data_IF_074268194643
#
_entry.id   IF_074268194643
#
_cell.length_a   1.000
_cell.length_b   1.000
_cell.length_c   1.000
_cell.angle_alpha   90.00
_cell.angle_beta   90.00
_cell.angle_gamma   90.00
#
_symmetry.space_group_name_H-M   'P 1'
#
loop_
_entity.id
_entity.type
_entity.pdbx_description
1 polymer ?
#
# COMPACT_ATOMS: atom_id res chain seq x y z
N UNK A 1 -31.04 17.66 37.35
CA UNK A 1 -29.85 17.86 37.40
C UNK A 1 -29.23 16.98 35.87
N UNK A 2 -28.57 18.08 34.80
CA UNK A 2 -28.67 18.01 33.49
C UNK A 2 -27.16 17.12 33.58
N UNK A 3 -27.42 15.68 33.32
CA UNK A 3 -26.23 14.76 32.37
C UNK A 3 -26.27 15.44 30.64
N UNK A 4 -25.10 16.34 30.15
CA UNK A 4 -25.04 16.76 29.34
C UNK A 4 -24.47 15.63 28.53
N UNK A 5 -24.08 14.63 27.50
CA UNK A 5 -24.00 14.02 26.98
C UNK A 5 -23.14 14.62 25.83
N UNK A 6 -21.76 14.86 26.36
CA UNK A 6 -20.54 14.63 25.86
C UNK A 6 -20.58 14.45 24.50
N UNK A 7 -21.10 14.55 23.26
CA UNK A 7 -20.60 14.34 21.97
C UNK A 7 -18.98 14.26 22.26
N UNK A 8 -18.61 13.02 21.83
CA UNK A 8 -17.25 12.81 21.92
C UNK A 8 -16.82 12.84 20.14
N UNK A 9 -16.28 14.05 20.13
CA UNK A 9 -15.67 14.36 18.59
C UNK A 9 -14.60 13.40 18.47
N UNK A 10 -14.57 12.56 17.00
CA UNK A 10 -14.05 11.70 16.60
C UNK A 10 -12.25 12.66 16.62
N UNK A 11 -11.31 12.62 17.66
CA UNK A 11 -9.89 13.09 17.10
C UNK A 11 -9.35 13.21 15.85
N UNK A 12 -9.20 13.99 14.97
CA UNK A 12 -8.92 14.88 13.89
C UNK A 12 -7.13 13.59 13.77
N UNK A 13 -7.20 14.05 12.14
CA UNK A 13 -5.60 13.57 11.73
C UNK A 13 -4.83 13.78 12.45
N UNK A 14 -4.77 15.75 12.59
CA UNK A 14 -3.97 16.10 13.77
C UNK A 14 -3.40 15.89 15.02
N UNK A 15 -4.21 15.15 15.77
CA UNK A 15 -4.46 14.74 16.75
C UNK A 15 -3.11 13.46 17.11
N UNK A 16 -3.31 12.73 15.86
CA UNK A 16 -2.23 11.74 15.95
C UNK A 16 -0.81 12.11 15.74
N UNK A 17 -0.02 11.49 16.12
CA UNK A 17 1.57 11.35 15.59
C UNK A 17 1.64 10.38 14.02
N UNK A 18 0.69 9.56 14.43
CA UNK A 18 0.94 8.64 12.59
C UNK A 18 -0.67 7.86 12.61
N UNK A 19 -0.83 8.56 10.90
CA UNK A 19 -1.85 8.06 10.14
C UNK A 19 -2.82 6.22 10.02
N UNK A 20 -1.08 5.81 10.81
CA UNK A 20 -1.36 4.80 10.26
C UNK A 20 -1.95 4.02 11.27
N UNK A 21 -2.19 4.75 13.02
CA UNK A 21 -2.17 4.28 13.99
C UNK A 21 -3.78 4.24 14.00
N UNK A 22 -4.22 5.94 13.25
CA UNK A 22 -5.43 6.69 13.99
C UNK A 22 -6.22 5.61 13.00
N UNK A 23 -5.72 5.12 12.02
CA UNK A 23 -5.90 4.01 10.28
C UNK A 23 -6.48 2.73 11.54
N UNK A 24 -5.68 2.30 12.06
CA UNK A 24 -5.83 0.78 12.73
C UNK A 24 -6.91 1.00 13.86
N UNK A 25 -6.90 2.28 14.80
CA UNK A 25 -7.63 2.17 15.67
C UNK A 25 -9.72 2.57 15.22
N UNK A 26 -9.64 3.29 13.90
CA UNK A 26 -10.84 3.64 13.51
C UNK A 26 -11.23 2.31 12.81
N UNK A 27 -10.23 1.16 12.62
CA UNK A 27 -10.90 -0.05 11.77
C UNK A 27 -11.54 -1.04 13.46
N UNK A 28 -10.81 -1.08 14.36
CA UNK A 28 -10.85 -1.92 15.07
C UNK A 28 -12.39 -1.26 15.45
N UNK A 29 -12.65 0.14 16.18
CA UNK A 29 -13.74 0.63 17.00
C UNK A 29 -15.14 0.29 16.01
N UNK A 30 -14.32 0.16 14.69
CA UNK A 30 -15.69 -0.09 13.35
C UNK A 30 -16.12 -1.59 14.03
N UNK A 31 -15.02 -2.65 13.54
CA UNK A 31 -15.57 -3.76 14.08
C UNK A 31 -16.16 -4.34 15.25
N UNK A 32 -15.92 -3.41 16.58
CA UNK A 32 -16.17 -3.95 17.67
C UNK A 32 -18.03 -3.12 17.69
N UNK A 33 -18.11 -1.57 16.76
CA UNK A 33 -19.68 -1.42 16.24
C UNK A 33 -20.06 -2.47 16.11
N UNK A 34 -19.32 -2.81 14.71
CA UNK A 34 -20.24 -3.97 13.98
C UNK A 34 -20.74 -5.04 14.55
N UNK A 35 -19.70 -5.72 15.43
CA UNK A 35 -20.17 -6.80 16.67
C UNK A 35 -21.07 -6.71 17.34
N UNK A 36 -21.17 -5.04 17.89
CA UNK A 36 -22.05 -4.87 19.35
C UNK A 36 -23.63 -4.41 18.42
N UNK A 37 -24.01 -4.14 17.19
CA UNK A 37 -24.76 -4.32 16.29
C UNK A 37 -25.53 -5.50 16.22
N UNK A 38 -24.70 -6.47 15.67
CA UNK A 38 -24.89 -7.79 15.24
C UNK A 38 -25.54 -8.79 17.06
N UNK A 39 -25.15 -8.29 18.07
CA UNK A 39 -25.40 -9.00 19.32
C UNK A 39 -27.05 -8.32 19.89
N UNK A 40 -26.81 -7.12 19.59
CA UNK A 40 -28.21 -6.09 20.41
C UNK A 40 -29.22 -5.64 19.04
N UNK A 41 -28.52 -5.99 17.77
CA UNK A 41 -29.57 -5.64 17.24
C UNK A 41 -29.40 -4.11 16.60
N UNK A 42 -30.33 -3.66 15.53
CA UNK A 42 -30.26 -2.11 15.12
C UNK A 42 -31.46 -1.60 16.09
N UNK A 43 -32.22 -2.62 16.91
CA UNK A 43 -33.59 -2.10 17.54
C UNK A 43 -33.42 -1.36 18.85
N UNK A 44 -34.04 -0.73 18.73
CA UNK A 44 -34.30 0.49 20.79
C UNK A 44 -33.08 2.21 20.68
N UNK A 45 -33.06 2.11 21.82
CA UNK A 45 -32.14 3.60 21.76
C UNK A 45 -30.37 2.94 21.85
N UNK A 46 -30.41 1.81 21.82
CA UNK A 46 -28.62 1.39 21.58
C UNK A 46 -28.93 1.25 20.61
N UNK A 47 -29.37 0.24 19.60
CA UNK A 47 -28.83 0.21 18.03
C UNK A 47 -28.69 1.20 17.71
N UNK A 48 -29.76 2.40 17.60
CA UNK A 48 -29.63 3.63 16.64
C UNK A 48 -28.77 4.25 17.05
N UNK A 49 -28.12 4.03 18.46
CA UNK A 49 -26.93 4.98 19.17
C UNK A 49 -25.83 4.33 18.33
N UNK A 50 -25.72 3.18 18.15
CA UNK A 50 -24.87 2.18 17.17
C UNK A 50 -24.32 2.05 15.90
N UNK A 51 -25.63 2.78 15.00
CA UNK A 51 -25.90 2.94 13.49
C UNK A 51 -24.85 4.26 13.57
N UNK A 52 -25.41 5.28 14.29
CA UNK A 52 -24.57 6.52 14.18
C UNK A 52 -23.22 6.60 14.52
N UNK A 53 -22.83 5.74 15.42
CA UNK A 53 -21.46 5.55 15.44
C UNK A 53 -20.67 4.89 14.47
N UNK A 54 -21.18 3.99 13.86
CA UNK A 54 -20.79 2.94 12.32
C UNK A 54 -21.08 4.37 11.28
N UNK A 55 -21.98 5.06 10.96
CA UNK A 55 -21.99 5.88 10.37
C UNK A 55 -20.91 6.72 10.68
N UNK A 56 -20.35 7.39 11.53
CA UNK A 56 -19.22 8.60 11.86
C UNK A 56 -18.06 8.23 11.39
N UNK A 57 -17.95 6.70 12.34
CA UNK A 57 -16.92 5.98 11.59
C UNK A 57 -16.29 5.46 10.41
N UNK A 58 -17.50 5.37 9.50
CA UNK A 58 -17.02 5.47 8.20
C UNK A 58 -16.66 6.74 7.35
N UNK A 59 -17.46 7.75 7.79
CA UNK A 59 -17.24 8.96 7.45
C UNK A 59 -16.04 9.68 7.99
N UNK A 60 -15.47 9.24 9.38
CA UNK A 60 -13.94 9.52 9.62
C UNK A 60 -12.71 8.73 8.40
N UNK A 61 -13.14 7.15 8.36
CA UNK A 61 -13.03 6.61 7.40
C UNK A 61 -12.04 6.40 6.32
N UNK A 62 -13.24 7.31 4.92
CA UNK A 62 -13.00 7.44 3.73
C UNK A 62 -12.21 8.63 3.68
N UNK A 63 -11.91 9.63 4.17
CA UNK A 63 -10.88 10.12 3.91
C UNK A 63 -9.47 9.76 3.92
N UNK A 64 -9.37 8.61 4.89
CA UNK A 64 -8.13 8.59 5.55
C UNK A 64 -7.95 7.16 3.94
N UNK A 65 -8.72 6.30 3.64
CA UNK A 65 -8.86 5.06 2.98
C UNK A 65 -8.31 5.17 1.55
N UNK A 66 -8.51 6.43 0.68
CA UNK A 66 -8.16 6.90 -0.39
C UNK A 66 -6.38 6.56 -0.56
N UNK A 67 -5.51 6.51 0.29
CA UNK A 67 -4.07 6.77 0.83
C UNK A 67 -3.56 4.90 0.75
N UNK A 68 -4.80 3.68 0.27
CA UNK A 68 -3.94 2.54 0.99
C UNK A 68 -5.04 1.80 -0.12
N UNK A 69 -3.98 0.66 -0.82
CA UNK A 69 -4.74 -0.15 -1.61
C UNK A 69 -5.42 -0.81 -1.46
N UNK A 70 -5.21 -1.76 0.17
CA UNK A 70 -5.97 -2.40 0.53
C UNK A 70 -6.79 -1.89 2.37
N UNK A 71 -8.26 -2.13 2.85
CA UNK A 71 -9.18 -2.97 1.54
C UNK A 71 -9.09 -2.15 0.12
N UNK A 72 -9.41 -0.78 -0.30
CA UNK A 72 -9.48 -0.06 -1.33
C UNK A 72 -11.01 0.64 -1.72
N UNK A 73 -11.41 1.13 -2.17
CA UNK A 73 -12.35 1.92 -2.62
C UNK A 73 -13.26 1.07 -2.62
N UNK A 74 -13.65 0.04 -3.81
CA UNK A 74 -14.96 -0.77 -4.13
C UNK A 74 -15.06 -1.85 -2.80
N UNK A 75 -14.24 -2.37 -1.89
CA UNK A 75 -14.01 -3.16 -0.86
C UNK A 75 -14.88 -2.43 0.15
N UNK A 76 -14.69 -1.23 0.45
CA UNK A 76 -15.31 -0.10 1.86
C UNK A 76 -16.43 0.62 1.16
N UNK A 77 -16.81 1.03 -0.11
CA UNK A 77 -17.98 1.17 -0.58
C UNK A 77 -19.13 -0.07 -0.41
N UNK A 78 -18.89 -1.06 -0.71
CA UNK A 78 -19.80 -2.33 -0.57
C UNK A 78 -19.67 -2.48 0.99
N UNK A 79 -18.99 -2.13 1.96
CA UNK A 79 -18.62 -2.33 3.48
C UNK A 79 -19.93 -0.98 3.72
N UNK A 80 -20.16 -0.06 3.23
CA UNK A 80 -21.11 1.17 3.66
C UNK A 80 -22.56 0.44 3.14
N UNK A 81 -22.55 0.02 1.98
CA UNK A 81 -23.72 -0.43 1.17
C UNK A 81 -23.94 -1.35 2.46
N UNK A 82 -23.51 -1.95 3.00
CA UNK A 82 -24.50 -3.10 3.69
C UNK A 82 -24.53 -2.57 4.77
N UNK A 83 -23.87 -1.23 5.65
CA UNK A 83 -24.81 -0.55 6.36
C UNK A 83 -26.15 -0.10 6.03
N UNK A 84 -25.97 0.85 5.14
CA UNK A 84 -27.31 1.45 4.50
C UNK A 84 -28.30 0.58 4.27
N UNK A 85 -27.98 -0.67 3.72
CA UNK A 85 -29.08 -1.62 3.63
C UNK A 85 -29.47 -2.81 5.62
N UNK A 86 -28.54 -1.98 6.14
CA UNK A 86 -28.93 -2.66 7.34
C UNK A 86 -28.58 -4.33 7.22
N UNK A 87 -27.78 -4.60 6.55
CA UNK A 87 -27.50 -6.16 6.57
C UNK A 87 -25.97 -6.08 7.44
N UNK A 88 -26.32 -6.14 8.78
CA UNK A 88 -25.01 -6.09 9.76
C UNK A 88 -24.46 -7.62 10.32
N UNK A 89 -25.12 -8.81 9.78
CA UNK A 89 -24.42 -10.07 9.45
C UNK A 89 -23.42 -9.54 8.71
N UNK A 90 -23.29 -9.68 7.40
CA UNK A 90 -22.38 -9.44 6.73
C UNK A 90 -21.57 -8.58 6.71
N UNK A 91 -22.08 -7.56 7.44
CA UNK A 91 -21.25 -6.24 7.59
C UNK A 91 -19.79 -6.93 8.53
N UNK A 92 -20.83 -7.21 9.63
CA UNK A 92 -19.82 -7.44 10.91
C UNK A 92 -19.07 -8.64 10.44
N UNK A 93 -19.26 -9.48 10.01
CA UNK A 93 -18.33 -10.10 9.08
C UNK A 93 -17.11 -9.79 8.22
N UNK A 94 -17.72 -9.46 7.19
CA UNK A 94 -16.41 -8.38 6.31
C UNK A 94 -15.71 -7.61 7.37
N UNK A 95 -16.02 -6.67 8.03
CA UNK A 95 -15.35 -5.81 8.54
C UNK A 95 -14.29 -6.80 9.65
N UNK A 96 -14.71 -7.83 9.99
CA UNK A 96 -14.26 -8.39 10.76
C UNK A 96 -12.66 -9.27 10.31
N UNK A 97 -13.27 -9.43 8.77
CA UNK A 97 -11.87 -10.01 8.27
C UNK A 97 -10.94 -9.08 7.77
N UNK A 98 -11.33 -7.64 7.28
CA UNK A 98 -10.79 -6.40 7.23
C UNK A 98 -9.99 -5.95 7.68
N UNK A 99 -10.31 -5.94 9.27
CA UNK A 99 -9.87 -5.77 10.50
C UNK A 99 -8.40 -7.06 11.06
N UNK A 100 -8.30 -8.20 11.20
CA UNK A 100 -7.93 -8.87 10.93
C UNK A 100 -6.79 -9.19 9.84
N UNK A 101 -7.23 -8.79 8.74
CA UNK A 101 -6.40 -9.04 7.76
C UNK A 101 -5.37 -7.45 7.77
N UNK A 102 -5.94 -6.28 8.63
CA UNK A 102 -4.85 -4.96 8.51
C UNK A 102 -3.67 -5.72 9.75
N UNK A 103 -4.44 -6.01 10.99
CA UNK A 103 -3.82 -6.44 11.79
C UNK A 103 -2.42 -7.67 11.73
N UNK A 104 -2.78 -8.80 10.72
CA UNK A 104 -2.38 -10.28 10.48
C UNK A 104 -1.03 -9.46 9.28
N UNK A 105 -1.16 -8.43 8.42
CA UNK A 105 -0.89 -7.82 7.30
C UNK A 105 -1.21 -8.80 6.42
N UNK A 106 -2.16 -10.10 6.09
CA UNK A 106 -2.25 -11.26 5.57
C UNK A 106 -2.99 -10.73 3.65
N UNK A 107 -3.47 -9.23 3.62
CA UNK A 107 -3.85 -8.95 2.94
C UNK A 107 -2.40 -8.43 1.64
N UNK A 108 -1.23 -8.69 2.87
CA UNK A 108 -0.06 -9.02 1.77
C UNK A 108 0.54 -9.93 0.67
N UNK A 109 -0.04 -10.97 1.08
CA UNK A 109 0.28 -12.73 0.73
C UNK A 109 -0.35 -13.05 0.09
N UNK A 110 -2.14 -12.91 -0.05
CA UNK A 110 -3.04 -13.07 -0.49
C UNK A 110 -4.43 -12.52 -0.41
N UNK A 111 -5.65 -12.73 -1.71
CA UNK A 111 -6.78 -11.94 -1.60
C UNK A 111 -7.71 -12.19 -0.28
N UNK A 112 -8.06 -11.72 0.14
CA UNK A 112 -9.01 -11.37 1.60
C UNK A 112 -10.22 -11.11 0.66
N UNK A 113 -11.12 -12.03 0.78
CA UNK A 113 -13.05 -12.36 0.18
C UNK A 113 -13.60 -10.83 0.88
N UNK A 114 -14.13 -9.91 0.73
CA UNK A 114 -14.93 -9.18 1.58
C UNK A 114 -16.49 -9.03 0.84
N UNK A 115 -16.63 -9.79 -0.17
CA UNK A 115 -17.77 -10.04 -0.35
C UNK A 115 -17.70 -8.45 -1.61
N UNK A 116 -18.85 -8.82 -2.41
CA UNK A 116 -18.50 -8.33 -3.78
C UNK A 116 -17.96 -8.69 -4.64
N UNK A 117 -17.99 -8.25 -5.89
CA UNK A 117 -17.78 -9.04 -7.43
C UNK A 117 -16.73 -8.74 -7.47
N UNK A 118 -15.67 -9.78 -6.38
CA UNK A 118 -14.42 -10.12 -6.60
C UNK A 118 -14.65 -11.19 -8.00
N UNK A 119 -14.89 -10.95 -8.95
CA UNK A 119 -15.06 -11.93 -10.10
C UNK A 119 -12.96 -11.96 -10.77
N UNK A 120 -12.57 -10.77 -10.53
CA UNK A 120 -11.66 -10.49 -11.43
C UNK A 120 -10.22 -10.59 -10.67
N UNK A 121 -10.08 -11.22 -9.75
CA UNK A 121 -8.87 -11.21 -8.27
C UNK A 121 -8.62 -12.58 -8.29
N UNK A 122 -8.71 -13.13 -9.59
CA UNK A 122 -7.90 -14.69 -9.89
C UNK A 122 -6.57 -14.80 -9.38
N UNK A 123 -5.53 -13.83 -10.13
CA UNK A 123 -4.21 -13.59 -10.08
C UNK A 123 -3.68 -13.59 -8.55
N UNK A 124 -4.10 -14.01 -7.56
CA UNK A 124 -3.45 -13.89 -6.41
C UNK A 124 -2.50 -15.44 -6.72
N UNK A 125 -2.05 -15.49 -7.00
CA UNK A 125 -1.22 -16.88 -6.36
C UNK A 125 -1.36 -16.97 -5.14
N UNK A 126 -2.33 -17.84 -4.88
CA UNK A 126 -2.92 -17.48 -3.45
C UNK A 126 -1.13 -18.50 -2.46
N UNK A 127 -0.07 -17.53 -1.63
CA UNK A 127 0.59 -18.43 -1.37
C UNK A 127 0.81 -18.94 -0.03
N UNK A 128 -0.89 -18.82 0.26
CA UNK A 128 -1.06 -19.88 1.41
C UNK A 128 -1.44 -21.31 0.82
N UNK A 129 -0.90 -21.56 -0.43
CA UNK A 129 -1.09 -22.91 -0.96
C UNK A 129 0.03 -23.36 -0.82
N UNK A 130 0.96 -22.97 -0.80
CA UNK A 130 2.63 -23.20 -0.96
C UNK A 130 3.05 -23.71 0.34
N UNK A 131 4.53 -24.85 0.17
CA UNK A 131 4.39 -25.08 1.70
C UNK A 131 5.27 -23.79 2.56
N UNK A 132 5.00 -24.42 4.10
CA UNK A 132 5.02 -23.27 5.00
C UNK A 132 6.53 -22.68 4.94
N UNK A 133 7.41 -23.38 4.50
CA UNK A 133 8.75 -22.69 4.23
C UNK A 133 9.10 -21.94 3.36
N UNK A 134 8.28 -21.73 2.12
CA UNK A 134 8.30 -20.92 0.81
C UNK A 134 7.44 -19.79 1.21
N UNK A 135 6.27 -20.00 2.40
CA UNK A 135 5.61 -18.92 3.05
C UNK A 135 6.56 -18.26 3.71
N UNK A 136 7.37 -18.77 4.42
CA UNK A 136 8.24 -18.04 5.13
C UNK A 136 9.48 -16.64 4.12
N UNK A 137 9.49 -17.59 2.72
CA UNK A 137 10.12 -16.69 2.33
C UNK A 137 9.11 -15.90 1.19
N UNK A 138 8.06 -15.91 1.28
CA UNK A 138 7.00 -15.07 0.03
C UNK A 138 7.28 -13.89 -0.29
N UNK A 139 6.99 -13.32 -1.67
CA UNK A 139 7.48 -12.07 -1.83
C UNK A 139 6.94 -10.59 -1.65
N UNK A 140 8.45 -10.13 -1.50
CA UNK A 140 8.04 -8.69 -0.19
C UNK A 140 6.80 -8.22 -1.00
N UNK A 141 6.05 -7.63 -0.40
CA UNK A 141 5.17 -6.26 -0.64
C UNK A 141 5.05 -4.76 -0.71
N UNK A 142 4.79 -4.40 -1.79
CA UNK A 142 4.59 -2.93 -1.32
C UNK A 142 3.46 -2.18 -2.12
N UNK A 143 3.46 -0.52 -1.84
CA UNK A 143 2.22 0.27 -3.02
C UNK A 143 2.88 0.86 -3.80
N UNK A 144 1.92 0.96 -4.87
CA UNK A 144 2.74 2.17 -5.94
C UNK A 144 2.10 3.50 -5.51
N UNK A 145 2.22 4.57 -5.58
CA UNK A 145 0.90 5.26 -5.57
C UNK A 145 0.95 6.01 -7.34
N UNK A 146 -0.04 6.56 -7.75
CA UNK A 146 -0.27 6.44 -9.37
C UNK A 146 -1.43 7.97 -8.75
N UNK A 147 -0.79 9.01 -9.06
CA UNK A 147 -1.07 10.70 -9.39
C UNK A 147 -1.70 10.92 -10.30
N UNK A 148 -3.29 10.92 -10.72
CA UNK A 148 -3.86 11.13 -11.76
C UNK A 148 -5.52 11.09 -11.54
N UNK A 149 -6.35 12.39 -11.87
CA UNK A 149 -7.50 12.41 -11.88
C UNK A 149 -7.76 11.75 -13.07
N UNK A 150 -8.44 10.62 -12.41
CA UNK A 150 -9.64 9.44 -13.32
C UNK A 150 -10.80 9.53 -12.65
N UNK A 151 -11.60 8.80 -13.73
CA UNK A 151 -12.67 8.51 -13.20
C UNK A 151 -12.71 6.93 -12.73
N UNK A 152 -13.47 5.87 -12.37
CA UNK A 152 -13.73 4.55 -11.25
C UNK A 152 -13.12 3.81 -13.24
N UNK A 153 -13.45 4.01 -14.18
CA UNK A 153 -13.60 3.28 -15.28
C UNK A 153 -12.03 3.32 -15.89
N UNK A 154 -11.38 4.46 -15.69
CA UNK A 154 -10.07 4.49 -16.10
C UNK A 154 -9.06 4.06 -14.86
N UNK A 155 -9.30 3.90 -13.40
CA UNK A 155 -8.87 3.66 -12.17
C UNK A 155 -9.01 2.06 -12.51
N UNK A 156 -10.20 1.32 -12.85
CA UNK A 156 -9.99 -0.22 -12.95
C UNK A 156 -9.26 -0.68 -14.13
N UNK A 157 -9.22 0.12 -15.52
CA UNK A 157 -8.32 0.07 -16.22
C UNK A 157 -6.92 -0.05 -16.19
N UNK A 158 -6.55 1.29 -15.45
CA UNK A 158 -5.09 1.33 -15.21
C UNK A 158 -4.53 0.16 -13.99
N UNK A 159 -5.58 0.00 -13.01
CA UNK A 159 -4.92 -1.30 -12.03
C UNK A 159 -5.45 -2.60 -12.59
N UNK A 160 -5.95 -2.62 -13.72
CA UNK A 160 -6.17 -4.20 -14.62
C UNK A 160 -4.90 -4.18 -15.70
N UNK A 161 -4.32 -3.17 -16.00
CA UNK A 161 -3.29 -3.46 -16.88
C UNK A 161 -1.66 -3.58 -16.33
N UNK A 162 -1.73 -3.02 -15.24
CA UNK A 162 -0.65 -3.28 -14.12
C UNK A 162 -0.63 -4.88 -13.36
N UNK A 163 -1.85 -5.08 -13.17
CA UNK A 163 -2.01 -6.44 -12.99
C UNK A 163 -1.49 -7.31 -14.03
N UNK A 164 -2.18 -7.48 -14.87
CA UNK A 164 -1.50 -7.88 -16.13
C UNK A 164 -0.18 -8.28 -17.14
N UNK A 165 0.43 -7.18 -16.10
CA UNK A 165 1.79 -6.87 -16.53
C UNK A 165 3.04 -7.37 -15.40
N UNK A 166 2.29 -8.04 -14.63
CA UNK A 166 2.59 -9.22 -13.72
C UNK A 166 2.98 -10.47 -14.11
N UNK A 167 4.39 -11.12 -13.26
CA UNK A 167 4.71 -12.17 -13.97
C UNK A 167 4.93 -12.84 -12.62
N UNK A 168 4.75 -14.30 -12.75
CA UNK A 168 4.81 -15.49 -11.50
C UNK A 168 6.38 -15.56 -10.64
N UNK A 169 7.66 -15.09 -12.27
CA UNK A 169 9.03 -15.08 -11.65
C UNK A 169 9.37 -13.25 -11.04
N UNK A 170 9.04 -12.97 -10.97
CA UNK A 170 9.08 -11.27 -10.37
C UNK A 170 9.08 -11.31 -8.81
N UNK A 171 9.87 -10.39 -8.75
CA UNK A 171 10.66 -10.59 -7.03
C UNK A 171 9.71 -9.82 -6.15
N UNK A 172 8.72 -9.31 -6.39
CA UNK A 172 7.85 -8.23 -5.66
C UNK A 172 6.41 -8.58 -6.04
N UNK A 173 5.64 -8.70 -4.81
CA UNK A 173 4.72 -7.73 -5.49
C UNK A 173 4.13 -6.54 -5.08
N UNK A 174 3.35 -5.74 -6.32
CA UNK A 174 3.02 -4.43 -5.44
C UNK A 174 1.39 -3.82 -5.88
N UNK A 175 0.84 -2.99 -5.24
CA UNK A 175 -0.59 -2.77 -5.24
C UNK A 175 -0.57 -1.47 -5.61
N UNK A 176 -1.00 -1.31 -6.77
CA UNK A 176 -1.51 0.31 -7.20
C UNK A 176 -2.75 1.40 -5.91
N UNK A 177 -2.53 2.62 -5.54
CA UNK A 177 -3.21 3.11 -4.59
C UNK A 177 -3.17 4.43 -5.91
N UNK A 178 -4.63 4.70 -6.51
CA UNK A 178 -4.24 5.94 -7.68
C UNK A 178 -5.39 7.22 -6.80
N UNK A 179 -4.70 8.37 -6.73
CA UNK A 179 -5.04 9.65 -6.33
C UNK A 179 -5.07 10.85 -7.37
N UNK A 180 -5.98 11.80 -6.82
CA UNK A 180 -5.77 12.82 -7.68
C UNK A 180 -5.08 13.61 -7.94
N UNK A 181 -4.52 14.19 -6.91
CA UNK A 181 -3.98 15.60 -6.88
C UNK A 181 -2.56 15.24 -6.28
N UNK A 182 -1.91 16.69 -6.55
CA UNK A 182 -0.25 16.40 -5.52
C UNK A 182 -0.48 16.57 -4.46
N UNK A 183 -1.33 17.31 -3.83
CA UNK A 183 -1.80 17.49 -2.32
C UNK A 183 -1.82 16.16 -1.38
N UNK A 184 -2.61 15.24 -2.59
CA UNK A 184 -3.03 13.79 -1.95
C UNK A 184 -1.98 12.84 -2.23
N UNK A 185 -0.87 13.31 -3.46
CA UNK A 185 0.07 12.43 -3.37
C UNK A 185 0.65 13.05 -2.27
N UNK A 186 1.32 13.80 -1.57
CA UNK A 186 2.19 13.94 -0.79
C UNK A 186 1.66 13.46 0.42
N UNK A 187 0.10 13.74 0.96
CA UNK A 187 -0.54 13.28 1.85
C UNK A 187 -0.50 11.55 2.37
N UNK A 188 -0.52 10.50 0.27
CA UNK A 188 0.14 9.58 0.36
C UNK A 188 1.27 8.44 0.95
N UNK A 189 1.94 9.56 0.34
CA UNK A 189 3.63 9.13 0.98
C UNK A 189 3.83 9.25 2.24
N UNK A 190 3.19 10.99 3.36
CA UNK A 190 3.65 10.29 3.80
C UNK A 190 2.93 9.62 5.24
N UNK A 191 1.66 9.24 4.68
CA UNK A 191 0.47 8.54 5.95
C UNK A 191 0.95 6.69 5.24
N UNK A 192 1.23 6.77 4.27
CA UNK A 192 1.48 5.41 3.96
C UNK A 192 3.09 5.29 3.61
N UNK A 193 3.51 3.93 4.60
CA UNK A 193 4.87 3.58 4.22
C UNK A 193 5.32 2.65 3.63
N UNK A 194 3.77 1.72 3.69
CA UNK A 194 3.86 0.73 2.00
C UNK A 194 4.65 1.31 0.60
N UNK A 195 3.93 3.22 0.51
CA UNK A 195 4.39 3.62 -0.57
C UNK A 195 6.22 3.34 -1.04
N UNK A 196 6.73 2.73 -2.20
CA UNK A 196 7.96 2.22 -2.88
C UNK A 196 8.07 3.10 -4.03
N UNK A 197 6.99 3.73 -4.68
CA UNK A 197 7.21 4.13 -5.59
C UNK A 197 5.79 5.00 -6.06
N UNK A 198 6.22 6.32 -6.71
CA UNK A 198 5.25 7.18 -7.37
C UNK A 198 5.25 7.53 -8.84
N UNK A 199 4.26 6.55 -9.87
CA UNK A 199 3.66 7.46 -11.01
C UNK A 199 2.75 8.75 -10.88
N UNK A 200 4.07 9.59 -11.66
CA UNK A 200 3.17 11.10 -11.51
C UNK A 200 2.66 11.15 -13.35
N UNK A 201 0.79 11.02 -13.49
CA UNK A 201 0.67 11.23 -15.11
C UNK A 201 0.06 12.74 -14.96
N UNK A 202 -0.14 13.06 -16.17
CA UNK A 202 -0.08 14.66 -16.90
C UNK A 202 -1.55 14.73 -16.22
N UNK A 203 -2.63 14.39 -16.17
CA UNK A 203 -4.06 14.21 -15.49
C UNK A 203 -4.13 15.18 -13.88
N UNK A 204 -3.07 14.95 -13.31
CA UNK A 204 -3.25 15.04 -12.06
C UNK A 204 -4.06 16.60 -11.83
N UNK A 205 -4.54 17.27 -10.72
CA UNK A 205 -4.64 18.52 -10.30
C UNK A 205 -3.69 18.97 -9.28
N UNK A 206 -3.95 20.29 -8.92
CA UNK A 206 -3.16 20.62 -7.82
C UNK A 206 -3.90 19.95 -6.43
N UNK A 207 -5.16 20.42 -6.15
CA UNK A 207 -5.96 21.15 -4.89
C UNK A 207 -6.31 19.47 -4.45
N UNK A 208 -6.25 18.82 -3.30
CA UNK A 208 -6.84 17.47 -2.90
C UNK A 208 -8.26 18.18 -3.28
N UNK A 209 -9.41 17.42 -2.78
CA UNK A 209 -10.42 17.47 -2.29
C UNK A 209 -10.98 17.28 -0.57
N UNK A 210 -9.96 16.82 0.28
CA UNK A 210 -9.78 16.69 1.26
C UNK A 210 -8.96 18.03 2.01
N UNK A 211 -9.45 18.47 2.86
CA UNK A 211 -8.81 19.62 3.17
C UNK A 211 -8.40 19.26 4.48
N UNK A 212 -7.18 18.86 4.76
CA UNK A 212 -6.58 18.81 6.19
C UNK A 212 -5.70 20.03 5.91
N UNK A 213 -5.60 20.39 7.48
CA UNK A 213 -5.34 21.72 8.33
C UNK A 213 -3.32 21.24 8.27
N UNK A 214 -3.27 19.62 8.50
CA UNK A 214 -1.81 19.80 9.11
C UNK A 214 -1.09 20.14 7.49
N UNK A 215 -1.61 19.58 5.98
CA UNK A 215 -1.13 19.45 5.37
C UNK A 215 -0.37 21.00 4.93
N UNK A 216 -1.59 22.10 5.06
CA UNK A 216 -0.62 23.04 4.86
C UNK A 216 -0.03 24.03 5.94
N UNK A 217 0.21 23.23 6.92
CA UNK A 217 1.27 23.43 8.04
C UNK A 217 2.79 22.96 7.23
N UNK A 218 2.76 21.61 6.80
CA UNK A 218 3.66 21.10 5.99
C UNK A 218 4.40 21.26 4.71
N UNK A 219 3.21 21.87 3.96
CA UNK A 219 3.60 22.29 2.61
C UNK A 219 4.64 23.91 2.83
N UNK A 220 3.72 24.53 3.75
CA UNK A 220 4.27 25.81 4.30
C UNK A 220 5.75 25.49 5.10
N UNK A 221 6.23 23.95 5.46
CA UNK A 221 7.55 23.63 5.68
C UNK A 221 8.28 23.47 4.63
N UNK A 222 7.98 22.42 3.85
CA UNK A 222 9.17 21.92 2.37
C UNK A 222 8.99 22.87 1.47
N UNK A 223 8.09 23.68 1.26
CA UNK A 223 7.86 24.92 0.31
C UNK A 223 7.75 26.16 0.43
N UNK A 224 8.66 27.04 -0.19
CA UNK A 224 8.55 28.67 -0.28
C UNK A 224 7.12 28.41 -0.65
N UNK A 225 6.06 29.26 0.58
CA UNK A 225 5.22 29.54 -0.78
C UNK A 225 4.85 30.24 -1.86
N UNK A 226 5.71 30.80 -2.46
CA UNK A 226 5.95 31.79 -3.75
C UNK A 226 5.45 31.19 -4.96
N UNK A 227 5.36 30.15 -4.93
CA UNK A 227 4.79 29.82 -6.26
C UNK A 227 3.66 28.49 -6.72
N UNK A 228 3.76 27.58 -6.21
CA UNK A 228 2.90 26.43 -6.15
C UNK A 228 1.37 26.99 -6.76
N UNK A 229 0.74 27.77 -5.85
CA UNK A 229 -0.45 27.92 -6.62
C UNK A 229 -0.44 28.25 -7.78
N UNK A 230 0.65 29.15 -8.42
CA UNK A 230 1.14 29.55 -9.25
C UNK A 230 1.07 29.02 -10.78
N UNK A 231 1.72 27.61 -10.79
CA UNK A 231 1.80 26.84 -11.66
C UNK A 231 0.50 26.69 -12.24
N UNK A 232 1.43 26.56 -13.47
CA UNK A 232 0.32 26.20 -14.97
C UNK A 232 0.36 24.38 -14.81
N UNK A 233 -1.37 23.58 -14.78
CA UNK A 233 -0.95 22.31 -15.26
C UNK A 233 0.19 21.90 -15.43
N UNK A 234 0.59 22.17 -16.64
CA UNK A 234 1.79 21.62 -16.85
C UNK A 234 2.97 21.18 -16.11
N UNK A 235 3.13 22.17 -15.43
CA UNK A 235 4.49 22.12 -14.22
C UNK A 235 4.04 21.20 -13.28
N UNK A 236 3.05 20.86 -13.19
CA UNK A 236 2.45 19.76 -12.04
C UNK A 236 3.05 18.37 -11.66
N UNK A 237 3.57 17.85 -12.80
CA UNK A 237 3.81 16.70 -12.75
C UNK A 237 5.42 16.63 -12.82
N UNK A 238 6.33 17.78 -13.01
CA UNK A 238 7.82 18.03 -12.92
C UNK A 238 7.63 18.39 -11.71
N UNK A 239 7.48 19.32 -10.67
CA UNK A 239 7.33 20.04 -9.37
C UNK A 239 6.45 18.47 -8.35
N UNK A 240 5.70 18.21 -8.56
CA UNK A 240 4.96 16.72 -8.34
C UNK A 240 6.81 15.70 -7.75
N UNK A 241 7.08 15.51 -8.33
CA UNK A 241 8.59 14.51 -8.56
C UNK A 241 9.66 15.47 -7.72
N UNK A 242 9.94 17.02 -7.78
CA UNK A 242 10.70 17.37 -6.86
C UNK A 242 9.95 17.42 -5.37
N UNK A 243 8.40 17.73 -5.11
CA UNK A 243 8.38 17.55 -3.69
C UNK A 243 7.93 16.48 -3.15
N UNK A 244 7.97 15.01 -4.05
CA UNK A 244 8.22 13.80 -3.36
C UNK A 244 9.44 13.58 -3.03
N UNK A 245 10.32 14.04 -3.94
CA UNK A 245 12.16 14.01 -3.75
C UNK A 245 12.57 14.46 -2.08
N UNK A 246 11.82 15.78 -2.44
CA UNK A 246 12.11 16.64 -0.90
C UNK A 246 11.53 15.41 0.55
N UNK A 247 10.70 15.26 0.38
CA UNK A 247 9.52 14.52 1.81
C UNK A 247 10.21 13.02 1.80
N UNK A 248 10.36 12.07 0.59
CA UNK A 248 10.56 10.88 0.68
C UNK A 248 11.76 10.70 -0.14
N UNK A 249 13.01 10.87 -0.43
CA UNK A 249 14.37 11.36 -1.59
C UNK A 249 14.59 9.63 -1.43
N UNK A 250 14.07 8.93 -0.57
CA UNK A 250 14.13 7.52 -1.29
C UNK A 250 13.17 6.54 -2.15
N UNK A 251 12.08 7.56 -2.38
CA UNK A 251 11.25 6.94 -3.38
C UNK A 251 11.55 7.02 -4.79
N UNK A 252 11.21 5.91 -5.58
CA UNK A 252 11.56 5.91 -7.01
C UNK A 252 10.14 6.88 -7.42
N UNK A 253 10.48 8.11 -8.00
CA UNK A 253 9.60 8.54 -8.84
C UNK A 253 9.62 8.60 -10.54
N UNK A 254 8.66 8.61 -11.07
CA UNK A 254 8.27 8.15 -12.25
C UNK A 254 7.44 9.15 -12.99
N UNK A 255 7.91 9.86 -14.13
CA UNK A 255 6.95 10.96 -14.70
C UNK A 255 6.48 9.89 -16.22
N UNK A 256 5.10 10.52 -15.73
CA UNK A 256 4.66 10.10 -17.68
C UNK A 256 4.10 11.52 -18.03
N UNK A 257 4.07 11.66 -19.57
CA UNK A 257 4.11 13.17 -20.35
C UNK A 257 3.80 12.87 -21.52
N UNK A 258 3.34 13.58 -22.28
CA UNK A 258 2.90 13.54 -23.79
C UNK A 258 3.70 14.33 -24.21
N UNK A 259 4.92 15.39 -23.23
CA UNK A 259 5.71 16.90 -24.21
C UNK A 259 6.91 16.08 -24.54
N UNK A 260 7.83 16.60 -25.31
CA UNK A 260 8.58 16.71 -25.81
C UNK A 260 10.01 16.46 -24.69
N UNK A 261 10.69 15.38 -25.34
CA UNK A 261 11.80 14.96 -24.19
C UNK A 261 13.23 16.55 -24.46
N UNK A 262 13.03 17.16 -25.40
CA UNK A 262 13.65 18.28 -25.43
C UNK A 262 13.20 19.31 -24.31
N UNK A 263 11.93 19.47 -24.07
CA UNK A 263 11.07 20.44 -23.27
C UNK A 263 11.73 19.96 -21.79
N UNK A 264 11.27 18.37 -21.67
CA UNK A 264 11.88 17.63 -20.30
C UNK A 264 12.65 17.98 -19.82
N UNK A 265 14.29 17.39 -20.49
CA UNK A 265 15.56 17.56 -20.42
C UNK A 265 15.94 19.09 -19.99
N UNK A 266 15.31 19.61 -20.32
CA UNK A 266 15.55 21.17 -19.47
C UNK A 266 14.78 21.40 -18.20
N UNK A 267 14.12 20.84 -17.78
CA UNK A 267 13.90 21.16 -16.07
C UNK A 267 14.39 20.44 -14.88
N UNK A 268 14.33 20.72 -13.96
CA UNK A 268 14.55 19.90 -12.55
C UNK A 268 13.43 18.88 -12.12
N UNK A 269 13.77 17.95 -12.27
CA UNK A 269 12.63 17.12 -12.34
C UNK A 269 12.86 16.16 -10.69
N UNK A 270 13.77 16.59 -10.05
CA UNK A 270 14.66 16.29 -8.41
C UNK A 270 15.03 15.02 -8.88
N UNK A 271 14.53 14.18 -7.85
CA UNK A 271 14.86 12.54 -7.94
C UNK A 271 13.89 11.56 -8.52
N UNK A 272 13.56 12.32 -10.04
CA UNK A 272 12.72 11.39 -10.80
C UNK A 272 13.43 10.35 -11.62
N UNK A 273 13.18 9.39 -11.28
CA UNK A 273 14.19 8.08 -11.92
C UNK A 273 13.91 7.98 -13.38
N UNK A 274 12.96 8.29 -13.85
CA UNK A 274 12.99 7.80 -15.63
C UNK A 274 11.21 8.74 -16.18
N UNK A 275 11.91 9.23 -17.18
CA UNK A 275 10.52 9.75 -17.56
C UNK A 275 10.16 8.93 -18.76
N UNK A 276 8.77 8.67 -19.10
CA UNK A 276 7.95 8.13 -20.25
C UNK A 276 7.14 9.24 -21.08
N UNK A 277 7.43 8.64 -22.51
CA UNK A 277 6.68 9.28 -23.26
C UNK A 277 5.30 9.12 -23.56
N UNK A 278 5.31 7.73 -23.32
CA UNK A 278 4.48 7.07 -23.70
C UNK A 278 3.45 6.54 -22.66
N UNK A 279 2.03 6.59 -22.72
CA UNK A 279 1.20 6.56 -21.52
C UNK A 279 0.63 5.02 -21.14
N UNK A 280 0.91 4.39 -22.84
CA UNK A 280 0.04 2.98 -22.40
C UNK A 280 1.28 2.16 -22.34
N UNK A 281 2.58 2.04 -22.11
CA UNK A 281 3.54 1.10 -22.02
C UNK A 281 3.65 0.75 -20.51
N UNK A 282 2.45 -0.01 -20.56
CA UNK A 282 1.99 -0.54 -18.39
C UNK A 282 3.43 -1.53 -18.36
N UNK A 283 3.93 -2.33 -19.55
CA UNK A 283 4.74 -3.49 -19.33
C UNK A 283 6.41 -2.78 -19.01
N UNK A 284 6.93 -1.71 -19.57
CA UNK A 284 8.42 -1.24 -19.66
C UNK A 284 7.89 -0.67 -18.39
N UNK A 285 6.95 0.17 -17.60
CA UNK A 285 6.42 0.89 -16.30
C UNK A 285 6.47 -0.48 -15.18
N UNK A 286 5.88 -1.02 -15.46
CA UNK A 286 6.08 -2.21 -14.27
C UNK A 286 7.71 -2.87 -14.22
N UNK A 287 8.52 -3.32 -15.24
CA UNK A 287 9.54 -3.10 -15.26
C UNK A 287 10.76 -2.56 -14.62
N UNK A 288 10.31 -1.05 -14.62
CA UNK A 288 11.09 -0.08 -14.24
C UNK A 288 10.63 0.32 -12.68
N UNK A 289 9.59 -0.12 -11.99
CA UNK A 289 9.25 0.24 -10.89
C UNK A 289 10.46 -1.22 -10.23
N UNK A 290 9.77 -2.57 -10.60
CA UNK A 290 10.67 -3.22 -9.80
C UNK A 290 11.92 -3.46 -10.04
N UNK A 291 12.62 -2.88 -11.12
CA UNK A 291 13.70 -2.64 -11.05
C UNK A 291 14.70 -1.67 -10.34
N UNK A 292 13.35 -0.49 -9.94
CA UNK A 292 13.28 1.03 -8.63
C UNK A 292 13.47 0.09 -7.72
N UNK A 293 12.64 -0.70 -6.78
CA UNK A 293 12.89 -0.92 -5.82
C UNK A 293 13.24 -2.65 -5.65
N UNK A 294 13.93 -2.88 -6.57
CA UNK A 294 14.90 -4.21 -6.18
C UNK A 294 16.31 -3.53 -5.95
N UNK A 295 16.60 -3.13 -6.40
CA UNK A 295 18.49 -1.82 -6.19
C UNK A 295 18.09 -1.20 -4.83
N UNK A 296 16.90 -0.88 -4.44
CA UNK A 296 17.25 -0.07 -2.96
C UNK A 296 17.04 -1.86 -1.46
N UNK A 297 16.23 -2.43 -2.37
CA UNK A 297 16.13 -4.09 -1.49
C UNK A 297 17.27 -4.74 -1.06
N UNK A 298 18.37 -4.39 -2.31
CA UNK A 298 19.57 -5.56 -2.75
C UNK A 298 20.57 -4.75 -1.40
N UNK A 299 21.33 -5.31 -0.61
CA UNK A 299 22.03 -5.38 0.61
C UNK A 299 23.15 -5.76 -0.35
N UNK A 300 24.21 -4.86 -0.14
CA UNK A 300 25.39 -5.21 -0.95
C UNK A 300 26.17 -6.27 -0.30
N UNK A 301 26.59 -6.81 0.81
CA UNK A 301 27.24 -7.85 1.34
C UNK A 301 26.16 -9.23 1.25
N UNK A 302 24.89 -9.06 1.94
CA UNK A 302 24.19 -10.46 1.93
C UNK A 302 23.58 -10.76 0.78
N UNK A 303 23.52 -9.80 -0.12
CA UNK A 303 23.25 -10.14 -1.40
C UNK A 303 24.17 -10.88 -1.73
N UNK A 304 25.29 -10.36 -2.17
CA UNK A 304 26.39 -11.31 -2.41
C UNK A 304 26.80 -12.49 -1.44
N UNK A 305 26.86 -12.84 -0.37
CA UNK A 305 26.71 -13.97 0.26
C UNK A 305 25.47 -14.60 -0.33
N UNK A 306 24.39 -14.13 -0.51
CA UNK A 306 23.25 -15.35 -0.54
C UNK A 306 23.40 -15.95 -2.26
N UNK A 307 23.75 -14.92 -3.22
CA UNK A 307 24.24 -15.22 -4.24
C UNK A 307 25.45 -15.86 -4.72
N UNK A 308 26.62 -16.26 -3.80
CA UNK A 308 27.89 -16.99 -3.47
C UNK A 308 27.39 -18.56 -2.88
N UNK A 309 26.62 -18.00 -2.41
CA UNK A 309 26.21 -19.57 -1.38
C UNK A 309 25.36 -20.21 -2.27
N UNK A 310 24.33 -20.02 -3.58
CA UNK A 310 24.11 -20.70 -4.43
C UNK A 310 24.69 -21.28 -5.72
N UNK A 311 26.30 -20.97 -5.33
CA UNK A 311 27.20 -20.91 -6.72
C UNK A 311 27.48 -22.51 -6.67
N UNK A 312 27.86 -23.45 -7.58
CA UNK A 312 28.51 -24.39 -6.75
C UNK A 312 30.24 -24.34 -7.00
N UNK A 313 30.39 -24.57 -5.87
CA UNK A 313 31.57 -24.23 -5.08
C UNK A 313 32.53 -25.73 -5.00
N UNK A 314 33.79 -25.35 -5.16
CA UNK A 314 34.90 -26.81 -4.63
C UNK A 314 34.85 -27.16 -3.53
N UNK A 315 34.65 -28.43 -2.82
CA UNK A 315 34.74 -29.43 -1.74
C UNK A 315 35.80 -29.00 -1.11
N UNK A 316 37.07 -28.57 -1.47
CA UNK A 316 37.75 -28.18 -0.46
C UNK A 316 37.54 -26.47 0.09
N UNK A 317 36.85 -26.65 1.02
CA UNK A 317 36.60 -25.75 2.24
C UNK A 317 37.25 -26.45 3.61
N UNK A 318 37.55 -25.35 4.48
CA UNK A 318 37.97 -25.46 5.94
C UNK A 318 36.85 -26.22 6.83
N UNK A 319 35.30 -25.52 6.35
CA UNK A 319 34.03 -25.78 7.37
C UNK A 319 33.70 -27.41 7.24
N UNK A 320 33.90 -28.37 8.48
CA UNK A 320 33.28 -29.22 8.23
C UNK A 320 31.63 -29.42 8.46
N UNK A 321 31.20 -28.47 8.37
CA UNK A 321 30.03 -28.47 8.28
C UNK A 321 28.72 -27.94 7.07
N UNK A 322 30.42 -27.35 6.01
CA UNK A 322 29.67 -26.14 5.45
C UNK A 322 28.89 -27.06 4.40
N UNK A 323 27.71 -26.20 3.64
CA UNK A 323 27.10 -27.02 3.05
C UNK A 323 25.85 -28.26 3.48
N UNK A 324 26.26 -28.46 4.64
CA UNK A 324 25.02 -29.04 5.31
C UNK A 324 25.03 -30.44 5.09
N UNK A 325 26.31 -31.01 4.25
CA UNK A 325 26.05 -32.56 3.52
C UNK A 325 26.69 -33.51 5.06
N UNK A 326 27.61 -33.08 5.79
CA UNK A 326 27.47 -33.77 6.85
C UNK A 326 26.16 -33.88 8.07
N UNK A 327 25.26 -33.08 8.10
CA UNK A 327 24.76 -33.37 8.99
C UNK A 327 23.21 -34.57 8.62
N UNK A 328 23.02 -33.40 6.82
CA UNK A 328 21.78 -34.61 5.98
C UNK A 328 22.41 -36.18 6.36
N UNK A 329 23.29 -36.10 5.97
CA UNK A 329 24.33 -37.84 6.10
C UNK A 329 24.37 -38.62 7.55
N UNK A 330 24.35 -37.81 8.75
CA UNK A 330 24.12 -38.38 9.95
C UNK A 330 22.53 -38.70 10.90
N UNK A 331 22.90 -39.97 10.90
CA UNK A 331 21.67 -40.64 11.54
C UNK A 331 20.87 -39.62 13.31
N UNK A 332 22.11 -39.18 13.92
CA UNK A 332 22.12 -38.27 15.00
C UNK A 332 21.37 -36.92 14.67
N UNK A 333 21.90 -36.34 14.09
CA UNK A 333 21.43 -34.41 14.07
C UNK A 333 20.48 -33.99 13.56
N UNK A 334 19.84 -34.90 12.32
CA UNK A 334 19.05 -34.21 11.31
C UNK A 334 18.07 -33.36 11.99
N UNK A 335 17.36 -33.59 12.86
CA UNK A 335 16.83 -32.26 13.67
C UNK A 335 17.70 -31.01 14.06
N UNK A 336 18.69 -30.93 13.72
CA UNK A 336 19.94 -29.54 13.99
C UNK A 336 19.39 -29.20 12.30
N UNK A 337 19.90 -30.27 11.55
CA UNK A 337 19.06 -29.30 9.86
C UNK A 337 18.01 -28.85 9.72
N UNK A 338 16.48 -29.43 10.32
CA UNK A 338 15.12 -29.37 9.96
C UNK A 338 15.03 -28.05 11.09
N UNK A 339 15.43 -27.40 12.36
CA UNK A 339 16.05 -26.75 12.93
C UNK A 339 16.21 -25.16 13.19
N UNK A 340 17.64 -25.09 12.09
CA UNK A 340 17.87 -23.90 11.50
C UNK A 340 17.82 -23.89 10.47
N UNK A 341 17.31 -24.83 9.16
CA UNK A 341 17.34 -24.93 7.99
C UNK A 341 18.55 -24.79 7.38
N UNK A 342 18.25 -25.43 6.31
CA UNK A 342 19.35 -25.94 5.66
C UNK A 342 20.25 -24.78 4.80
N UNK A 343 19.82 -23.33 4.80
CA UNK A 343 20.02 -22.12 3.81
C UNK A 343 21.47 -21.39 5.17
N UNK A 344 21.24 -21.44 6.81
CA UNK A 344 22.37 -21.30 7.16
C UNK A 344 23.63 -22.00 6.90
N UNK A 345 23.58 -23.33 6.62
CA UNK A 345 24.82 -23.95 6.42
C UNK A 345 25.23 -24.19 5.07
N UNK A 346 24.43 -23.51 3.48
CA UNK A 346 25.33 -23.00 2.84
C UNK A 346 25.99 -22.10 1.95
#
# INVERSE_FOLDING_TARGET
>A
MNLQSAEKKLPSIGDYYSATQLRADRWSALRETAESLRIHGIEGRRGKALLTTAEALFDALEPIEIYWAFPGAQSFEHLRRLLDQRNIDDLSYSVRRVARALTSGAYRRRSIPIGGDEADNEDYEDESALAPEDRALGRPYFEVLIVDSVNEHQERFLRNNLHRARRAEDPFIYEPVIVPSLEDALMGILFNHNVQAVIVRPGLVLKSHNELPILKQFLNLIGDEEDVDALQPSDYGPEACRLIAKVRPELDAYLITDRSAEDIAGMDLGRCRRVFYNQEDFLELHLNILRGVNRRYKTPFFTALKEYSRQPTGVFHAMPISRGKSISRSHWIQDMGAFYGPNIFL
#
